data_IF_260613884540
#
_entry.id   IF_260613884540
#
_cell.length_a   1.000
_cell.length_b   1.000
_cell.length_c   1.000
_cell.angle_alpha   90.00
_cell.angle_beta   90.00
_cell.angle_gamma   90.00
#
_symmetry.space_group_name_H-M   'P 1'
#
loop_
_entity.id
_entity.type
_entity.pdbx_description
1 polymer ?
#
# COMPACT_ATOMS: atom_id res chain seq x y z
N UNK A 1 -25.33 15.39 2.78
CA UNK A 1 -23.80 16.43 3.03
C UNK A 1 -22.51 15.80 3.14
N UNK A 2 -22.62 14.59 3.91
CA UNK A 2 -21.23 13.92 4.42
C UNK A 2 -21.09 13.77 2.76
N UNK A 3 -21.53 13.03 2.00
CA UNK A 3 -20.84 12.23 0.95
C UNK A 3 -20.05 13.24 -0.03
N UNK A 4 -20.59 14.48 0.10
CA UNK A 4 -20.36 15.71 -1.02
C UNK A 4 -18.76 16.12 -0.08
N UNK A 5 -18.80 16.40 1.32
CA UNK A 5 -17.72 16.28 2.32
C UNK A 5 -16.17 15.63 2.01
N UNK A 6 -17.19 14.37 1.96
CA UNK A 6 -16.16 13.21 1.85
C UNK A 6 -15.30 13.37 0.30
N UNK A 7 -16.32 13.34 -0.44
CA UNK A 7 -15.70 13.89 -2.12
C UNK A 7 -14.85 15.10 -2.28
N UNK A 8 -15.39 15.86 -1.41
CA UNK A 8 -14.39 17.31 -1.36
C UNK A 8 -13.26 16.96 -0.64
N UNK A 9 -13.15 16.72 0.55
CA UNK A 9 -11.85 16.23 0.96
C UNK A 9 -11.04 15.09 0.18
N UNK A 10 -11.66 14.12 -0.44
CA UNK A 10 -10.61 12.79 -1.05
C UNK A 10 -9.83 14.07 -2.35
N UNK A 11 -10.73 14.29 -2.72
CA UNK A 11 -10.07 15.42 -3.89
C UNK A 11 -8.91 16.51 -3.03
N UNK A 12 -9.34 16.81 -2.18
CA UNK A 12 -8.74 17.72 -0.98
C UNK A 12 -7.43 17.01 0.00
N UNK A 13 -6.64 16.24 -0.18
CA UNK A 13 -6.07 16.01 0.86
C UNK A 13 -5.07 16.50 0.96
N UNK A 14 -4.62 16.69 2.65
CA UNK A 14 -3.20 17.71 2.90
C UNK A 14 -1.77 16.87 2.09
N UNK A 15 -1.24 17.16 1.58
CA UNK A 15 0.39 16.22 1.27
C UNK A 15 1.26 15.62 2.73
N UNK A 16 0.92 16.23 3.22
CA UNK A 16 1.51 16.12 4.84
C UNK A 16 0.30 14.79 5.61
N UNK A 17 -0.82 14.78 5.11
CA UNK A 17 -2.17 13.41 5.78
C UNK A 17 -1.57 12.41 5.43
N UNK A 18 -1.92 12.54 3.87
CA UNK A 18 -1.81 11.66 3.02
C UNK A 18 -0.30 11.07 3.28
N UNK A 19 0.83 11.32 2.77
CA UNK A 19 1.85 10.67 3.31
C UNK A 19 2.18 10.34 4.53
N UNK A 20 1.82 10.51 5.91
CA UNK A 20 1.70 10.24 6.76
C UNK A 20 0.98 9.10 7.45
N UNK A 21 -0.60 8.91 6.59
CA UNK A 21 -1.28 7.76 6.80
C UNK A 21 -1.06 6.95 5.63
N UNK A 22 -0.27 7.17 4.28
CA UNK A 22 0.49 6.07 3.49
C UNK A 22 1.27 5.58 3.89
N UNK A 23 2.19 6.21 5.07
CA UNK A 23 3.35 5.44 5.05
C UNK A 23 2.92 4.63 6.34
N UNK A 24 2.31 4.61 7.36
CA UNK A 24 1.60 4.16 8.14
C UNK A 24 1.13 2.89 7.79
N UNK A 25 0.15 2.86 6.86
CA UNK A 25 -0.48 1.85 6.07
C UNK A 25 0.49 0.84 5.67
N UNK A 26 1.39 1.52 4.67
CA UNK A 26 2.87 0.79 4.15
C UNK A 26 3.36 0.09 4.46
N UNK A 27 3.62 0.64 5.65
CA UNK A 27 4.11 -0.45 7.22
C UNK A 27 3.64 -1.63 7.44
N UNK A 28 2.19 -1.14 7.35
CA UNK A 28 1.50 -2.10 8.12
C UNK A 28 1.02 -3.52 7.14
N UNK A 29 0.79 -3.20 5.62
CA UNK A 29 0.51 -3.69 4.67
C UNK A 29 1.79 -4.84 3.87
N UNK A 30 3.36 -3.72 3.64
CA UNK A 30 3.94 -4.48 3.11
C UNK A 30 4.78 -5.47 4.21
N UNK A 31 4.05 -6.76 3.97
CA UNK A 31 4.36 -7.73 4.66
C UNK A 31 4.40 -9.13 3.89
N UNK A 32 5.69 -9.81 4.20
CA UNK A 32 6.22 -11.26 3.60
C UNK A 32 4.67 -11.92 3.12
N UNK A 33 3.60 -12.23 3.93
CA UNK A 33 2.11 -12.62 3.36
C UNK A 33 1.54 -11.97 2.35
N UNK A 34 1.29 -10.65 2.88
CA UNK A 34 0.73 -10.29 2.00
C UNK A 34 1.13 -9.90 0.54
N UNK A 35 2.64 -9.48 0.60
CA UNK A 35 3.40 -9.95 -0.53
C UNK A 35 2.91 -10.72 -2.06
N UNK A 36 3.41 -11.78 -0.80
CA UNK A 36 2.78 -13.66 -1.74
C UNK A 36 1.39 -13.56 -2.00
N UNK A 37 0.93 -12.93 -1.46
CA UNK A 37 -1.01 -12.53 -2.16
C UNK A 37 -0.79 -12.04 -2.96
N UNK A 38 -0.26 -10.84 -2.90
CA UNK A 38 -0.43 -9.30 -3.88
C UNK A 38 -0.15 -10.24 -5.38
N UNK A 39 1.23 -10.68 -5.48
CA UNK A 39 2.25 -11.38 -6.53
C UNK A 39 0.39 -12.31 -7.37
N UNK A 40 0.68 -13.28 -6.28
CA UNK A 40 -1.12 -14.20 -6.91
C UNK A 40 -2.04 -13.73 -7.00
N UNK A 41 -2.34 -12.41 -6.27
CA UNK A 41 -3.56 -11.57 -7.25
C UNK A 41 -3.24 -11.26 -8.33
N UNK A 42 -2.10 -10.66 -9.48
CA UNK A 42 -1.65 -10.11 -10.37
C UNK A 42 -1.51 -11.19 -11.01
N UNK A 43 -1.54 -12.09 -10.98
CA UNK A 43 -1.49 -13.71 -11.66
C UNK A 43 0.17 -13.44 -12.18
N UNK A 44 0.80 -12.81 -11.56
CA UNK A 44 2.76 -12.94 -11.64
C UNK A 44 3.12 -13.89 -10.16
N UNK A 45 4.14 -14.63 -11.15
CA UNK A 45 5.15 -15.86 -10.16
C UNK A 45 6.46 -14.97 -10.00
N UNK A 46 6.74 -14.63 -9.14
CA UNK A 46 8.06 -14.52 -8.63
C UNK A 46 9.14 -15.44 -8.86
N UNK A 47 10.47 -15.80 -9.95
CA UNK A 47 11.49 -16.39 -9.49
C UNK A 47 12.23 -17.13 -8.77
N UNK A 48 12.26 -15.55 -7.73
CA UNK A 48 12.94 -15.09 -6.51
C UNK A 48 12.11 -14.72 -5.33
N UNK A 49 11.07 -14.73 -4.49
CA UNK A 49 10.02 -14.16 -3.72
C UNK A 49 11.42 -13.73 -2.84
N UNK A 50 12.05 -14.20 -2.11
CA UNK A 50 12.83 -13.93 -1.18
C UNK A 50 14.02 -12.62 -1.47
N UNK A 51 14.70 -12.86 -2.77
CA UNK A 51 14.54 -11.87 -3.04
C UNK A 51 14.75 -10.22 -3.61
N UNK A 52 12.84 -10.57 -3.58
CA UNK A 52 11.91 -9.72 -3.55
C UNK A 52 12.07 -8.81 -2.59
N UNK A 53 11.51 -9.62 -1.14
CA UNK A 53 11.28 -9.00 0.32
C UNK A 53 12.78 -8.51 0.78
N UNK A 54 14.02 -9.08 0.19
CA UNK A 54 15.08 -8.62 0.70
C UNK A 54 15.56 -7.40 0.41
N UNK A 55 14.76 -7.01 -1.46
CA UNK A 55 15.37 -5.55 -1.69
C UNK A 55 13.97 -4.74 -1.49
N UNK A 56 13.26 -5.14 -0.68
CA UNK A 56 11.72 -3.87 -0.07
C UNK A 56 12.61 -3.64 1.51
N UNK A 57 13.38 -3.81 1.71
CA UNK A 57 14.54 -3.96 3.06
C UNK A 57 13.41 -3.69 4.25
N UNK A 58 12.25 -4.88 4.36
CA UNK A 58 11.25 -4.99 5.07
C UNK A 58 11.85 -6.05 6.57
#
# INVERSE_FOLDING_TARGET
EIERLIRYFITYILKTKFFLAFYIIYKAIIIKRNIKGAFKGASLIPLNLEAIILKLNI
#
